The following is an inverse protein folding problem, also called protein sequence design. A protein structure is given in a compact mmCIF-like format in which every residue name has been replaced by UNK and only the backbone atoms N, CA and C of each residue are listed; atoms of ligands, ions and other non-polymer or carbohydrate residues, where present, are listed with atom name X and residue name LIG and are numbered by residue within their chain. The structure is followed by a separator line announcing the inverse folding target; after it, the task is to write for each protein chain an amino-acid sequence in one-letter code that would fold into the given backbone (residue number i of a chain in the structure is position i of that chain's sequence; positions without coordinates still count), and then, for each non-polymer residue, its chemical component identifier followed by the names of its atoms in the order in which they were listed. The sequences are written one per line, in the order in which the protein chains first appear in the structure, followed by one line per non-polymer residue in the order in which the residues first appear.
data_IF_073609480656
#
_entry.id   IF_073609480656
#
_cell.length_a   1.000
_cell.length_b   1.000
_cell.length_c   1.000
_cell.angle_alpha   90.00
_cell.angle_beta   90.00
_cell.angle_gamma   90.00
#
_symmetry.space_group_name_H-M   'P 1'
#
loop_
_entity.id
_entity.type
_entity.pdbx_description
1 polymer ?
#
# COMPACT_ATOMS: atom_id res chain seq x y z
N UNK A 1 6.71 -16.09 4.80
CA UNK A 1 7.25 -16.21 6.09
C UNK A 1 7.89 -14.72 7.07
N UNK A 2 6.96 -14.56 7.55
CA UNK A 2 7.34 -12.34 8.27
C UNK A 2 7.76 -12.74 9.36
N UNK A 3 9.25 -12.13 9.67
CA UNK A 3 9.79 -11.52 11.04
C UNK A 3 9.30 -10.08 11.28
N UNK A 4 9.38 -9.88 12.64
CA UNK A 4 9.36 -8.82 13.38
C UNK A 4 9.96 -7.71 12.28
N UNK A 5 9.09 -6.16 12.29
CA UNK A 5 9.75 -5.01 11.82
C UNK A 5 10.16 -4.52 12.76
N UNK A 6 11.02 -3.70 12.62
CA UNK A 6 11.62 -2.44 13.53
C UNK A 6 10.70 -1.00 13.05
N UNK A 7 10.54 -0.14 13.94
CA UNK A 7 9.43 1.01 14.01
C UNK A 7 10.31 1.46 12.51
N UNK A 8 11.39 1.45 12.14
CA UNK A 8 11.76 2.84 10.85
C UNK A 8 11.50 1.74 9.66
N UNK A 9 11.86 0.24 9.70
CA UNK A 9 11.34 -0.76 8.49
C UNK A 9 9.91 -0.40 8.13
N UNK A 10 8.93 -0.61 9.12
CA UNK A 10 7.53 -0.41 8.98
C UNK A 10 7.20 0.57 8.31
N UNK A 11 7.33 1.58 8.53
CA UNK A 11 7.45 3.08 8.25
C UNK A 11 7.44 3.37 6.50
N UNK A 12 9.26 2.20 6.60
CA UNK A 12 9.50 2.79 5.11
C UNK A 12 8.80 1.81 4.02
N UNK A 13 8.33 0.54 4.52
CA UNK A 13 7.55 -0.42 3.51
C UNK A 13 6.32 0.53 3.66
N UNK A 14 5.51 0.99 4.45
CA UNK A 14 4.00 1.33 4.38
C UNK A 14 4.44 2.83 3.19
N UNK A 15 5.13 3.57 3.33
CA UNK A 15 5.47 4.72 2.46
C UNK A 15 5.98 4.27 0.97
N UNK A 16 6.35 3.09 0.69
CA UNK A 16 6.89 2.60 -0.23
C UNK A 16 5.69 2.18 -0.92
N UNK A 17 4.83 1.11 -0.13
CA UNK A 17 3.25 0.73 -0.71
C UNK A 17 2.45 2.19 -1.31
N UNK A 18 2.38 3.28 -0.39
CA UNK A 18 1.88 4.39 -0.50
C UNK A 18 2.23 4.96 -2.14
N UNK A 19 3.35 4.93 -1.88
CA UNK A 19 4.46 5.30 -3.00
C UNK A 19 3.59 4.91 -4.34
N UNK A 20 3.61 3.32 -4.27
CA UNK A 20 3.58 2.94 -5.53
C UNK A 20 1.89 2.84 -6.00
N UNK A 21 0.74 3.41 -4.86
CA UNK A 21 -0.45 3.88 -5.23
C UNK A 21 -0.59 4.83 -6.56
N UNK A 22 0.74 5.50 -6.69
CA UNK A 22 0.41 6.46 -7.79
C UNK A 22 1.41 6.30 -8.73
N UNK A 23 0.86 7.00 -9.49
CA UNK A 23 1.72 7.22 -11.03
C UNK A 23 2.70 7.97 -11.15
N UNK A 24 2.78 9.05 -10.37
CA UNK A 24 3.89 9.75 -10.44
C UNK A 24 4.21 10.24 -9.19
N UNK A 25 5.60 10.21 -8.63
CA UNK A 25 6.24 10.91 -7.39
C UNK A 25 6.89 11.89 -7.57
N UNK A 26 6.82 12.78 -6.21
CA UNK A 26 8.22 13.44 -6.16
C UNK A 26 9.77 12.79 -6.08
N UNK A 27 10.71 13.15 -6.65
CA UNK A 27 12.04 12.70 -6.96
C UNK A 27 12.87 12.14 -5.31
N UNK A 28 12.32 12.96 -4.10
CA UNK A 28 12.68 12.31 -2.84
C UNK A 28 11.86 11.47 -2.39
N UNK A 29 11.18 10.74 -3.58
CA UNK A 29 10.14 9.58 -2.79
C UNK A 29 10.53 7.99 -3.53
N UNK A 30 10.44 6.90 -2.80
CA UNK A 30 11.05 5.66 -3.15
C UNK A 30 10.58 5.41 -4.48
N UNK A 31 9.64 5.47 -5.42
CA UNK A 31 9.29 5.37 -6.67
C UNK A 31 9.38 6.37 -7.51
N UNK A 32 10.06 7.07 -8.18
CA UNK A 32 9.58 8.06 -9.12
C UNK A 32 8.05 7.83 -10.01
N UNK A 33 8.23 6.78 -10.63
CA UNK A 33 7.15 6.02 -11.17
C UNK A 33 6.70 4.56 -10.84
N UNK A 34 5.29 4.36 -10.20
CA UNK A 34 5.12 3.13 -9.65
C UNK A 34 5.86 2.06 -10.27
N UNK A 35 6.07 0.91 -9.77
CA UNK A 35 6.18 -0.07 -9.91
C UNK A 35 5.31 -0.92 -11.02
N UNK A 36 4.31 -0.76 -10.79
CA UNK A 36 2.88 -1.49 -11.01
C UNK A 36 2.17 -1.13 -12.31
N UNK A 37 2.66 -1.28 -13.22
CA UNK A 37 1.93 -1.15 -14.60
C UNK A 37 0.50 -1.29 -14.78
N UNK A 38 -0.30 -1.59 -13.87
CA UNK A 38 -1.61 -1.64 -13.51
C UNK A 38 -1.92 0.44 -12.76
N UNK A 39 -1.22 0.27 -12.21
CA UNK A 39 -1.23 1.86 -11.68
C UNK A 39 -1.10 2.83 -12.46
N UNK A 40 -0.03 2.68 -13.51
CA UNK A 40 0.26 3.93 -14.67
C UNK A 40 -1.08 3.99 -15.60
N UNK A 41 -1.89 2.62 -15.71
CA UNK A 41 -2.65 2.42 -16.70
C UNK A 41 -4.15 2.54 -16.41
N UNK A 42 -4.02 2.70 -15.40
CA UNK A 42 -5.85 2.54 -14.19
C UNK A 42 -6.13 3.48 -13.34
N UNK A 43 -4.89 4.33 -12.42
CA UNK A 43 -5.20 5.15 -11.13
C UNK A 43 -4.59 6.12 -12.17
N UNK A 44 -5.95 7.14 -11.68
CA UNK A 44 -5.88 8.16 -11.59
C UNK A 44 -5.82 9.38 -10.60
N UNK A 45 -5.54 9.02 -9.51
CA UNK A 45 -5.09 9.47 -8.09
C UNK A 45 -4.99 8.14 -7.37
N UNK A 46 -3.32 8.43 -6.66
CA UNK A 46 -3.88 7.32 -5.58
C UNK A 46 -3.43 7.71 -4.15
N UNK A 47 -2.41 6.89 -3.33
CA UNK A 47 -3.19 7.58 -2.32
C UNK A 47 -2.16 8.89 -1.80
N UNK A 48 -2.36 9.20 -0.19
CA UNK A 48 -1.65 10.85 -0.15
C UNK A 48 -1.02 10.27 1.23
N UNK A 49 -0.16 11.60 1.32
CA UNK A 49 0.42 10.89 3.00
C UNK A 49 0.09 10.74 3.77
N UNK A 50 -1.47 11.02 4.03
CA UNK A 50 -2.42 10.76 4.90
C UNK A 50 -2.30 9.06 4.88
N UNK A 51 -2.64 8.44 4.22
CA UNK A 51 -2.85 7.31 3.89
C UNK A 51 -1.50 6.43 4.89
N UNK A 52 -0.37 7.46 5.07
CA UNK A 52 1.19 6.52 5.28
C UNK A 52 0.96 6.50 7.03
N UNK A 53 0.15 7.70 7.48
CA UNK A 53 -0.36 8.19 9.25
C UNK A 53 -1.19 7.06 9.28
N UNK A 54 -2.10 7.27 8.97
CA UNK A 54 -3.27 6.01 9.12
C UNK A 54 -2.97 4.57 9.15
N UNK A 55 -2.42 4.21 7.81
CA UNK A 55 -1.78 2.80 8.19
C UNK A 55 -0.90 3.01 8.84
N UNK A 56 -0.35 3.10 9.40
CA UNK A 56 0.94 2.66 10.57
C UNK A 56 0.23 2.99 12.08
N UNK A 57 -0.93 3.89 12.48
CA UNK A 57 -1.40 3.78 13.12
C UNK A 57 -2.20 2.10 13.95
N UNK A 58 -3.20 2.07 12.25
CA UNK A 58 -4.33 1.10 12.35
C UNK A 58 -3.28 -0.13 12.28
N UNK A 59 -2.13 -0.75 12.35
CA UNK A 59 -1.05 -1.59 11.62
C UNK A 59 -1.08 -2.45 13.27
N UNK A 60 -0.81 -1.60 13.94
CA UNK A 60 -0.37 -2.07 15.40
C UNK A 60 -1.63 -2.32 16.36
N UNK A 61 -3.00 -1.79 15.94
CA UNK A 61 -4.04 -2.13 16.66
C UNK A 61 -4.65 -3.18 15.62
N UNK A 62 -4.33 -3.53 14.54
CA UNK A 62 -4.88 -4.06 13.59
C UNK A 62 -3.94 -6.03 14.24
N UNK A 63 -2.75 -6.16 14.49
CA UNK A 63 -2.03 -6.82 14.71
C UNK A 63 -2.25 -7.36 16.00
N UNK A 64 -2.80 -6.26 17.23
CA UNK A 64 -3.14 -6.92 18.40
C UNK A 64 -4.59 -7.79 18.62
N UNK A 65 -5.40 -7.06 17.79
CA UNK A 65 -6.61 -7.81 17.78
C UNK A 65 -6.93 -8.92 16.95
N UNK A 66 -5.78 -8.66 15.77
CA UNK A 66 -6.47 -10.07 14.79
C UNK A 66 -5.88 -11.40 14.89
N UNK A 67 -4.59 -10.90 15.75
CA UNK A 67 -3.48 -11.76 15.82
C UNK A 67 -2.82 -11.93 17.04
N UNK A 68 -3.79 -10.82 17.96
CA UNK A 68 -3.23 -11.31 19.75
C UNK A 68 -1.40 -10.98 20.31
N UNK A 69 -0.84 -9.84 18.79
CA UNK A 69 0.38 -9.97 19.27
C UNK A 69 1.00 -8.25 19.05
N UNK A 70 1.65 -7.97 19.98
CA UNK A 70 2.09 -6.45 20.11
C UNK A 70 3.50 -6.35 18.62
N UNK A 71 4.15 -6.86 17.79
CA UNK A 71 4.84 -7.02 16.91
C UNK A 71 4.20 -6.52 15.98
N UNK A 72 4.54 -5.82 14.86
CA UNK A 72 4.41 -5.89 13.09
C UNK A 72 5.43 -6.33 12.44
N UNK A 73 4.39 -7.47 12.07
CA UNK A 73 4.92 -8.22 10.52
C UNK A 73 4.31 -7.71 9.11
N UNK A 74 5.46 -7.67 8.19
CA UNK A 74 5.15 -7.45 6.79
C UNK A 74 3.63 -7.67 6.66
N UNK A 75 3.40 -9.06 6.75
CA UNK A 75 2.11 -9.32 6.79
C UNK A 75 0.96 -8.55 7.38
N UNK A 76 0.66 -7.91 8.59
CA UNK A 76 -0.16 -7.39 8.23
C UNK A 76 -0.53 -6.00 8.10
N UNK A 77 0.43 -5.27 7.28
CA UNK A 77 0.83 -4.23 6.99
C UNK A 77 0.46 -4.68 5.59
N UNK A 78 0.57 -5.94 4.70
CA UNK A 78 -0.27 -6.29 3.89
C UNK A 78 -1.97 -6.65 3.80
N UNK A 79 -2.11 -6.97 5.27
CA UNK A 79 -3.65 -7.46 5.00
C UNK A 79 -4.50 -6.06 5.37
N UNK A 80 -4.09 -5.27 5.61
CA UNK A 80 -4.94 -3.90 5.78
C UNK A 80 -4.36 -3.16 4.67
N UNK A 81 -3.72 -3.26 3.75
CA UNK A 81 -3.71 -2.59 2.46
C UNK A 81 -5.03 -2.13 1.77
N UNK A 82 -5.68 -3.22 1.30
CA UNK A 82 -7.39 -3.14 1.01
C UNK A 82 -8.46 -1.93 1.68
N UNK A 83 -7.82 -2.17 3.17
CA UNK A 83 -8.81 -0.86 3.92
C UNK A 83 -8.03 -0.07 3.69
N UNK A 84 -6.98 0.46 3.45
CA UNK A 84 -6.42 1.87 3.83
C UNK A 84 -6.33 2.11 2.61
N UNK A 85 -6.19 1.71 1.07
CA UNK A 85 -5.82 1.95 -0.29
C UNK A 85 -6.95 2.15 -0.94
N UNK A 86 -7.99 1.21 -0.54
CA UNK A 86 -9.30 0.87 -1.39
C UNK A 86 -9.93 2.15 -1.46
N UNK A 87 -10.28 2.60 -1.14
CA UNK A 87 -11.28 4.06 -0.98
C UNK A 87 -10.35 5.09 -0.84
N UNK A 88 -8.89 5.04 -1.23
CA UNK A 88 -8.01 6.40 -1.58
C UNK A 88 -7.65 6.33 -3.13
N UNK A 89 -7.71 5.30 -3.69
CA UNK A 89 -7.43 5.18 -4.85
C UNK A 89 -8.50 5.43 -6.07
N UNK A 90 -8.53 6.27 -6.71
CA UNK A 90 -9.45 6.75 -8.11
C UNK A 90 -8.94 5.87 -9.16
N UNK A 91 -10.28 5.12 -9.78
CA UNK A 91 -9.80 4.41 -11.00
C UNK A 91 -9.88 5.43 -12.27
N UNK A 92 -9.31 5.02 -13.03
CA UNK A 92 -9.73 5.66 -14.52
C UNK A 92 -11.20 4.91 -15.14
N UNK A 93 -11.71 5.77 -15.47
CA UNK A 93 -13.04 5.12 -16.17
C UNK A 93 -13.17 3.73 -17.13
N UNK A 94 -11.98 3.67 -17.84
CA UNK A 94 -11.80 2.52 -18.75
C UNK A 94 -11.33 1.04 -17.79
N UNK A 95 -10.73 1.29 -16.84
CA UNK A 95 -10.92 0.32 -15.42
C UNK A 95 -11.85 -0.90 -15.38
N UNK A 96 -12.97 0.33 -14.95
CA UNK A 96 -14.46 -0.34 -14.94
C UNK A 96 -14.77 -1.47 -16.19
N UNK A 97 -14.39 -0.72 -17.21
CA UNK A 97 -14.93 -0.94 -18.39
C UNK A 97 -13.90 -3.05 -18.68
N UNK A 98 -12.76 -2.89 -17.93
CA UNK A 98 -12.18 -3.73 -18.40
C UNK A 98 -11.92 -4.64 -17.18
N UNK A 99 -12.97 -4.44 -15.90
CA UNK A 99 -13.04 -5.30 -14.88
C UNK A 99 -11.95 -5.22 -14.06
N UNK A 100 -11.45 -4.00 -13.76
CA UNK A 100 -10.25 -4.35 -12.76
C UNK A 100 -10.52 -3.21 -11.38
N UNK A 101 -10.32 -3.67 -10.15
CA UNK A 101 -10.82 -3.27 -9.39
C UNK A 101 -9.48 -2.83 -8.62
N UNK A 102 -9.97 -2.09 -7.34
CA UNK A 102 -9.40 -1.85 -6.64
C UNK A 102 -8.21 -2.45 -6.30
N UNK A 103 -8.80 -3.67 -5.66
CA UNK A 103 -8.19 -4.86 -5.06
C UNK A 103 -7.35 -5.12 -5.56
N UNK A 104 -7.45 -5.47 -7.27
CA UNK A 104 -6.68 -6.41 -7.90
C UNK A 104 -5.26 -5.61 -8.14
N UNK A 105 -5.09 -3.84 -8.24
CA UNK A 105 -4.26 -3.06 -8.52
C UNK A 105 -3.02 -3.30 -6.65
N UNK A 106 -4.49 -2.98 -5.54
CA UNK A 106 -3.53 -3.48 -4.55
C UNK A 106 -2.40 -4.57 -4.24
N UNK A 107 -3.26 -5.66 -4.22
CA UNK A 107 -2.71 -6.61 -4.26
C UNK A 107 -1.22 -6.64 -5.46
N UNK A 108 -0.71 -6.19 -7.01
CA UNK A 108 -0.50 -5.94 -7.48
C UNK A 108 0.87 -5.02 -6.84
N UNK A 109 0.58 -4.29 -6.29
CA UNK A 109 1.14 -3.39 -5.57
C UNK A 109 2.31 -4.34 -4.42
N UNK A 110 1.30 -4.75 -4.06
CA UNK A 110 1.98 -5.79 -2.45
C UNK A 110 3.21 -6.62 -3.19
N UNK A 111 2.81 -7.19 -4.38
CA UNK A 111 3.72 -8.07 -4.62
C UNK A 111 5.11 -7.71 -5.64
N UNK A 112 5.23 -6.08 -5.98
CA UNK A 112 6.04 -5.79 -6.55
C UNK A 112 6.98 -4.91 -5.65
N UNK A 113 6.24 -4.18 -4.20
CA UNK A 113 7.05 -3.43 -3.69
C UNK A 113 7.92 -4.41 -2.40
N UNK A 114 9.04 -4.41 -2.59
CA UNK A 114 10.05 -4.89 -1.64
C UNK A 114 9.61 -4.82 -0.39
N UNK A 115 10.00 -6.00 0.45
CA UNK A 115 9.82 -5.84 1.82
C UNK A 115 11.39 -5.15 2.44
N UNK A 116 11.57 -4.04 3.24
CA UNK A 116 12.87 -3.56 3.82
C UNK A 116 13.32 -4.61 4.59
#
# INVERSE_FOLDING_TARGET
MGSEMCIRDKSKYIRRLVSASRTYNAETEWFERSPSALVEEFVELGGSPRATICWGRLVKVWALITHGRSEVYPEDIQELAKYVLGHRIWLAPQATGQGIRAETIIDDIGTRVPIP
#
